data_IF_665261668067
#
_entry.id   IF_665261668067
#
_cell.length_a   1.000
_cell.length_b   1.000
_cell.length_c   1.000
_cell.angle_alpha   90.00
_cell.angle_beta   90.00
_cell.angle_gamma   90.00
#
_symmetry.space_group_name_H-M   'P 1'
#
loop_
_entity.id
_entity.type
_entity.pdbx_description
1 polymer ?
#
# COMPACT_ATOMS: atom_id res chain seq x y z
N UNK A 1 -15.24 4.93 12.22
CA UNK A 1 -15.91 5.52 10.99
C UNK A 1 -15.35 6.75 10.21
N UNK A 2 -15.02 7.02 9.34
CA UNK A 2 -14.69 8.56 8.79
C UNK A 2 -15.61 10.10 9.59
N UNK A 3 -16.58 9.74 9.90
CA UNK A 3 -17.17 10.54 10.93
C UNK A 3 -16.34 10.93 12.40
N UNK A 4 -15.99 9.71 12.95
CA UNK A 4 -15.58 9.82 14.20
C UNK A 4 -14.49 11.31 14.80
N UNK A 5 -14.61 11.64 16.05
CA UNK A 5 -13.73 12.92 16.19
C UNK A 5 -12.13 12.48 15.60
N UNK A 6 -11.60 11.19 16.28
CA UNK A 6 -10.67 10.94 15.47
C UNK A 6 -10.23 10.84 14.20
N UNK A 7 -10.90 11.36 12.98
CA UNK A 7 -11.01 10.67 11.70
C UNK A 7 -10.04 11.71 11.66
N UNK A 8 -8.59 11.40 10.44
CA UNK A 8 -8.03 12.17 9.63
C UNK A 8 -8.94 12.37 8.97
N UNK A 9 -8.43 13.73 8.72
CA UNK A 9 -8.99 14.73 7.05
C UNK A 9 -8.48 15.19 6.15
N UNK A 10 -8.99 15.98 5.36
CA UNK A 10 -8.36 16.84 4.48
C UNK A 10 -7.09 17.80 5.18
N UNK A 11 -8.00 18.54 5.66
CA UNK A 11 -7.32 19.60 6.91
C UNK A 11 -5.90 19.34 7.54
N UNK A 12 -5.74 17.85 8.04
CA UNK A 12 -4.85 17.33 8.55
C UNK A 12 -3.54 17.23 7.78
N UNK A 13 -3.75 17.28 6.28
CA UNK A 13 -2.49 17.14 5.88
C UNK A 13 -1.57 17.64 5.60
N UNK A 14 -1.44 18.72 6.06
CA UNK A 14 -0.35 19.59 6.06
C UNK A 14 0.17 19.11 7.34
N UNK A 15 -0.10 18.83 8.79
CA UNK A 15 0.39 18.53 10.13
C UNK A 15 0.71 17.19 9.53
N UNK A 16 0.43 16.54 9.04
CA UNK A 16 0.38 14.61 8.77
C UNK A 16 2.36 14.95 8.22
N UNK A 17 1.98 16.04 6.74
CA UNK A 17 3.03 15.84 6.17
C UNK A 17 4.33 16.35 7.10
N UNK A 18 4.03 16.99 8.11
CA UNK A 18 5.24 17.32 9.09
C UNK A 18 5.75 16.77 9.64
N UNK A 19 5.01 15.42 10.38
CA UNK A 19 4.94 14.98 11.33
C UNK A 19 5.52 13.48 10.29
N UNK A 20 5.66 13.31 8.81
CA UNK A 20 6.26 12.35 8.04
C UNK A 20 7.31 12.70 7.86
N UNK A 21 7.51 14.10 7.82
CA UNK A 21 9.23 15.06 7.48
C UNK A 21 10.01 14.54 8.41
N UNK A 22 9.31 15.17 9.79
CA UNK A 22 10.22 14.46 10.84
C UNK A 22 10.74 12.71 11.37
N UNK A 23 9.78 12.12 10.94
CA UNK A 23 10.50 10.51 10.83
C UNK A 23 10.90 10.20 9.69
N UNK A 24 11.23 10.89 8.59
CA UNK A 24 11.86 10.85 7.83
C UNK A 24 13.28 11.33 7.88
N UNK A 25 13.71 12.19 8.56
CA UNK A 25 14.98 12.52 9.17
C UNK A 25 15.83 11.61 9.97
N UNK A 26 14.75 11.18 11.34
CA UNK A 26 15.18 9.78 12.03
C UNK A 26 15.71 8.71 11.47
N UNK A 27 14.87 8.13 10.44
CA UNK A 27 14.89 7.04 9.88
C UNK A 27 15.85 7.18 8.55
N UNK A 28 16.48 8.35 8.11
CA UNK A 28 17.80 8.57 7.51
C UNK A 28 18.32 8.13 8.50
N UNK A 29 18.82 9.04 9.73
CA UNK A 29 20.30 8.78 10.51
C UNK A 29 20.13 7.22 10.71
N UNK A 30 19.07 6.85 11.23
CA UNK A 30 18.64 5.24 11.60
C UNK A 30 19.62 4.55 10.51
N UNK A 31 19.40 4.26 8.89
CA UNK A 31 19.59 3.68 8.30
C UNK A 31 21.05 3.64 8.10
N UNK A 32 21.84 5.60 7.67
CA UNK A 32 23.19 5.69 7.89
C UNK A 32 23.85 4.95 9.22
N UNK A 33 23.38 4.78 9.77
CA UNK A 33 24.12 4.57 10.61
C UNK A 33 23.79 2.15 11.08
N UNK A 34 23.30 1.71 9.96
CA UNK A 34 23.11 0.37 9.78
C UNK A 34 21.67 -0.58 10.32
N UNK A 35 20.73 0.56 10.78
CA UNK A 35 19.64 0.33 11.56
C UNK A 35 18.48 -0.08 10.93
N UNK A 36 17.48 -0.57 11.09
CA UNK A 36 16.24 -0.91 10.64
C UNK A 36 15.05 -0.11 10.44
N UNK A 37 14.15 0.47 9.63
CA UNK A 37 12.88 1.29 9.47
C UNK A 37 12.13 0.82 8.92
N UNK A 38 11.08 0.38 9.31
CA UNK A 38 9.88 -0.57 8.91
C UNK A 38 9.23 1.07 7.79
N UNK A 39 9.15 1.96 8.23
CA UNK A 39 8.54 3.23 7.24
C UNK A 39 9.14 3.08 6.19
N UNK A 40 10.66 3.43 5.73
CA UNK A 40 11.23 3.82 4.79
C UNK A 40 12.10 2.71 4.28
N UNK A 41 12.71 1.47 4.76
CA UNK A 41 13.15 0.85 4.08
C UNK A 41 12.52 0.22 2.82
N UNK A 42 11.16 -0.27 3.07
CA UNK A 42 10.62 -1.24 2.03
C UNK A 42 10.38 0.01 0.78
N UNK A 43 10.13 1.17 0.81
CA UNK A 43 10.22 2.08 -0.40
C UNK A 43 11.36 2.54 -0.75
N UNK A 44 12.44 2.36 -0.05
CA UNK A 44 14.16 2.49 -1.11
C UNK A 44 13.84 1.59 -1.45
N UNK A 45 13.87 -0.05 -1.25
CA UNK A 45 14.00 -1.01 -1.77
C UNK A 45 13.46 -1.14 -3.01
N UNK A 46 12.28 -0.65 -2.98
CA UNK A 46 11.02 -0.65 -3.91
C UNK A 46 11.81 -0.06 -5.21
N UNK A 47 12.26 1.30 -4.60
CA UNK A 47 12.33 2.25 -5.73
C UNK A 47 14.05 1.87 -6.03
N UNK A 48 14.93 1.28 -5.44
CA UNK A 48 16.00 0.43 -5.87
C UNK A 48 16.25 -0.66 -6.75
N UNK A 49 15.38 -1.66 -6.54
CA UNK A 49 14.72 -2.75 -7.33
C UNK A 49 14.12 -2.27 -8.36
N UNK A 50 13.10 -1.21 -8.66
CA UNK A 50 12.87 -0.40 -9.69
C UNK A 50 11.25 -1.75 -9.50
N UNK A 51 10.80 -2.07 -8.79
CA UNK A 51 9.61 -2.65 -8.51
C UNK A 51 8.42 -2.38 -8.64
N UNK A 52 7.76 -3.11 -9.44
CA UNK A 52 6.34 -2.27 -9.76
C UNK A 52 5.02 -3.07 -8.90
N UNK A 53 3.78 -2.62 -8.33
CA UNK A 53 2.98 -3.17 -7.52
C UNK A 53 1.94 -2.72 -8.63
N UNK A 54 0.62 -3.45 -8.93
CA UNK A 54 -0.69 -3.29 -10.00
C UNK A 54 -1.87 -2.95 -8.95
N UNK A 55 -1.62 -3.90 -7.83
CA UNK A 55 -2.84 -4.16 -6.38
C UNK A 55 -1.60 -4.13 -5.60
N UNK A 56 -2.22 -2.38 -4.36
CA UNK A 56 -1.91 -2.45 -2.97
C UNK A 56 -2.12 -2.81 -1.79
N UNK A 57 -2.70 -4.18 -1.45
CA UNK A 57 -3.37 -5.01 -1.25
C UNK A 57 -3.26 -6.85 -1.62
N UNK A 58 -3.07 -7.34 -1.41
CA UNK A 58 -3.28 -8.99 -1.99
C UNK A 58 -4.40 -9.47 -1.70
N UNK A 59 -5.87 -9.17 -1.19
CA UNK A 59 -6.78 -9.79 -0.85
C UNK A 59 -7.22 -9.83 -2.05
N UNK A 60 -7.94 -11.00 -2.16
CA UNK A 60 -9.28 -12.20 -3.33
C UNK A 60 -7.69 -12.26 -4.03
N UNK A 61 -6.40 -12.88 -3.91
CA UNK A 61 -5.26 -13.19 -4.86
C UNK A 61 -4.35 -14.31 -3.39
N UNK A 62 -3.46 -13.45 -2.83
CA UNK A 62 -2.34 -14.31 -2.18
C UNK A 62 -2.99 -14.41 -0.71
N UNK A 63 -4.23 -13.33 -0.47
CA UNK A 63 -4.64 -13.56 0.37
C UNK A 63 -6.26 -13.69 0.63
N UNK A 64 -6.64 -14.42 1.79
CA UNK A 64 -8.37 -14.63 1.63
C UNK A 64 -8.30 -15.54 3.05
N UNK A 65 -9.59 -14.99 3.52
CA UNK A 65 -10.36 -14.65 4.78
C UNK A 65 -10.94 -15.84 4.87
N UNK A 66 -11.47 -16.98 5.54
CA UNK A 66 -12.19 -18.13 5.80
C UNK A 66 -13.11 -17.47 7.22
N UNK A 67 -14.33 -17.65 7.22
CA UNK A 67 -15.68 -17.27 8.36
C UNK A 67 -16.12 -18.96 8.78
N UNK A 68 -15.98 -18.60 9.78
CA UNK A 68 -16.62 -19.77 11.04
C UNK A 68 -17.91 -20.32 10.10
N UNK A 69 -18.48 -20.28 9.49
CA UNK A 69 -19.43 -21.06 8.71
C UNK A 69 -18.90 -21.89 7.21
N UNK A 70 -17.48 -21.53 6.79
CA UNK A 70 -17.03 -21.90 5.46
C UNK A 70 -16.74 -21.25 4.77
N UNK A 71 -17.69 -20.16 4.59
CA UNK A 71 -17.63 -18.83 3.83
C UNK A 71 -15.99 -17.98 3.79
N UNK A 72 -15.42 -17.94 2.15
CA UNK A 72 -14.29 -17.54 1.65
C UNK A 72 -14.54 -16.05 1.26
N UNK A 73 -13.87 -15.18 2.02
CA UNK A 73 -14.25 -13.57 1.66
C UNK A 73 -12.61 -13.18 1.11
N UNK A 74 -12.86 -12.29 0.31
CA UNK A 74 -11.70 -11.02 -0.26
C UNK A 74 -10.93 -11.12 0.90
N UNK A 75 -10.62 -10.45 1.63
CA UNK A 75 -10.23 -10.42 3.13
C UNK A 75 -10.81 -10.14 4.40
N UNK A 76 -10.06 -10.25 5.50
CA UNK A 76 -11.53 -10.33 6.85
C UNK A 76 -11.98 -8.97 7.30
N UNK A 77 -11.21 -7.86 6.98
CA UNK A 77 -11.63 -6.85 6.88
C UNK A 77 -12.64 -6.68 6.37
N UNK A 78 -13.67 -7.22 5.00
CA UNK A 78 -14.38 -7.20 3.95
C UNK A 78 -15.45 -8.45 4.60
N UNK A 79 -15.56 -9.16 5.34
CA UNK A 79 -15.84 -9.70 5.62
C UNK A 79 -17.62 -10.37 6.06
N UNK A 80 -17.77 -8.96 6.21
CA UNK A 80 -19.18 -8.20 6.81
C UNK A 80 -19.89 -7.74 5.72
N UNK A 81 -19.23 -7.84 4.48
CA UNK A 81 -19.87 -7.42 3.34
C UNK A 81 -20.18 -8.56 2.00
N UNK A 82 -20.81 -9.08 1.85
CA UNK A 82 -21.89 -9.87 1.18
C UNK A 82 -21.13 -10.14 -0.47
N UNK A 83 -20.80 -9.01 -1.26
CA UNK A 83 -20.27 -8.66 -2.28
C UNK A 83 -18.74 -9.35 -2.20
N UNK A 84 -18.73 -9.52 -1.20
CA UNK A 84 -16.67 -9.99 -1.28
C UNK A 84 -17.03 -10.89 -0.95
N UNK A 85 -17.79 -11.97 -0.61
CA UNK A 85 -17.85 -13.47 -0.63
C UNK A 85 -17.51 -14.14 -2.12
N UNK A 86 -16.67 -14.99 -1.83
CA UNK A 86 -15.22 -15.70 -2.84
C UNK A 86 -15.56 -16.88 -3.06
N UNK A 87 -16.67 -17.67 -2.42
CA UNK A 87 -17.02 -19.12 -2.05
C UNK A 87 -16.83 -19.23 -0.81
N UNK A 88 -16.36 -20.91 -0.85
CA UNK A 88 -16.97 -21.55 0.62
C UNK A 88 -15.52 -22.45 0.38
N UNK A 89 -15.54 -23.20 1.92
CA UNK A 89 -14.21 -24.43 1.92
C UNK A 89 -14.97 -25.63 0.79
N UNK A 90 -16.11 -25.71 1.31
CA UNK A 90 -16.66 -26.63 0.64
C UNK A 90 -16.80 -26.96 -0.85
N UNK A 91 -17.19 -26.09 -1.43
CA UNK A 91 -17.27 -26.33 -3.24
C UNK A 91 -16.31 -24.97 -3.86
N UNK A 92 -15.34 -24.68 -2.85
CA UNK A 92 -14.11 -23.84 -3.33
C UNK A 92 -13.86 -22.41 -3.51
N UNK A 93 -13.17 -21.92 -4.48
CA UNK A 93 -12.88 -20.78 -4.61
C UNK A 93 -13.79 -20.55 -5.90
N UNK A 94 -14.99 -19.25 -6.07
CA UNK A 94 -15.27 -18.66 -7.17
C UNK A 94 -14.14 -18.04 -7.77
N UNK A 95 -13.72 -18.89 -8.62
CA UNK A 95 -12.56 -18.34 -10.03
C UNK A 95 -12.92 -17.30 -11.11
N UNK A 96 -14.43 -16.82 -11.14
CA UNK A 96 -14.34 -15.82 -12.46
C UNK A 96 -14.92 -14.75 -11.27
N UNK A 97 -15.14 -14.83 -9.97
CA UNK A 97 -15.37 -13.57 -9.30
C UNK A 97 -13.71 -13.22 -8.85
N UNK A 98 -13.53 -13.97 -8.66
CA UNK A 98 -11.68 -13.49 -8.45
C UNK A 98 -11.22 -13.02 -9.80
N UNK A 99 -11.32 -13.67 -10.71
CA UNK A 99 -10.40 -12.78 -11.55
C UNK A 99 -11.47 -11.25 -12.56
N UNK A 100 -12.33 -11.29 -12.06
CA UNK A 100 -13.30 -10.26 -11.81
C UNK A 100 -12.26 -9.15 -10.95
N UNK A 101 -12.30 -9.23 -9.59
CA UNK A 101 -11.86 -8.49 -8.83
C UNK A 101 -10.21 -8.22 -9.36
N UNK A 102 -9.25 -9.04 -9.51
CA UNK A 102 -8.17 -9.16 -9.71
C UNK A 102 -8.10 -7.89 -11.03
N UNK A 103 -8.99 -7.88 -12.25
CA UNK A 103 -9.33 -6.65 -13.34
C UNK A 103 -9.45 -5.43 -12.43
N UNK A 104 -10.98 -5.38 -11.91
CA UNK A 104 -11.53 -4.15 -11.54
C UNK A 104 -10.21 -3.70 -10.41
N UNK A 105 -9.96 -4.22 -9.03
CA UNK A 105 -9.03 -3.46 -8.65
C UNK A 105 -7.45 -2.88 -9.13
N UNK A 106 -7.32 -3.87 -9.69
CA UNK A 106 -5.80 -3.27 -10.70
C UNK A 106 -5.40 -1.34 -10.84
N UNK A 107 -4.69 -0.80 -10.36
CA UNK A 107 -4.52 0.59 -11.02
C UNK A 107 -4.74 1.00 -12.04
N UNK A 108 -4.51 0.24 -12.88
CA UNK A 108 -4.99 0.88 -14.34
C UNK A 108 -6.17 0.82 -14.25
N UNK A 109 -7.32 0.38 -13.77
CA UNK A 109 -8.52 0.35 -14.32
C UNK A 109 -9.32 1.18 -13.17
N UNK A 110 -9.07 1.69 -12.19
CA UNK A 110 -9.36 2.88 -11.07
C UNK A 110 -8.97 4.53 -10.90
N UNK A 111 -10.04 5.01 -11.44
CA UNK A 111 -9.98 6.39 -12.05
C UNK A 111 -8.86 7.32 -11.76
N UNK A 112 -8.52 7.48 -10.64
CA UNK A 112 -7.74 8.14 -9.73
C UNK A 112 -6.52 7.39 -10.07
N UNK A 113 -5.82 6.51 -9.80
CA UNK A 113 -5.13 5.76 -10.27
C UNK A 113 -4.21 5.91 -11.49
N UNK A 114 -5.04 5.83 -12.10
CA UNK A 114 -4.32 6.14 -13.89
C UNK A 114 -3.83 7.44 -14.42
N UNK A 115 -4.32 8.55 -13.20
CA UNK A 115 -3.49 10.08 -13.79
C UNK A 115 -2.14 9.76 -12.54
N UNK A 116 -2.36 9.03 -11.70
CA UNK A 116 -1.20 9.25 -10.35
C UNK A 116 0.06 8.58 -10.63
N UNK A 117 1.52 9.43 -10.13
CA UNK A 117 2.67 9.19 -10.98
C UNK A 117 2.90 8.35 -9.35
N UNK A 118 2.46 8.18 -9.18
CA UNK A 118 3.24 7.00 -7.95
C UNK A 118 2.17 5.26 -7.99
N UNK A 119 0.91 5.74 -8.56
CA UNK A 119 0.60 4.27 -9.11
C UNK A 119 1.38 2.97 -8.92
N UNK A 120 2.59 2.96 -9.79
CA UNK A 120 2.82 1.30 -9.94
C UNK A 120 3.91 1.15 -8.43
N UNK A 121 4.15 2.52 -7.74
CA UNK A 121 4.80 2.45 -6.66
C UNK A 121 3.98 1.94 -5.12
N UNK A 122 2.40 2.50 -4.62
CA UNK A 122 1.39 1.88 -3.70
C UNK A 122 0.68 0.63 -4.21
N UNK A 123 0.24 0.74 -5.49
CA UNK A 123 -0.56 -0.38 -6.11
C UNK A 123 -2.23 0.12 -5.77
N UNK A 124 -2.50 1.16 -5.14
CA UNK A 124 -3.78 1.69 -5.34
C UNK A 124 -4.32 1.55 -3.57
N UNK A 125 -3.35 1.41 -2.78
CA UNK A 125 -3.94 1.06 -1.63
C UNK A 125 -4.93 0.07 -1.12
N UNK A 126 -5.17 0.30 0.27
CA UNK A 126 -6.22 -0.56 0.52
C UNK A 126 -7.76 -0.14 0.08
N UNK A 127 -8.36 -1.59 -0.46
CA UNK A 127 -9.29 -1.47 -0.53
C UNK A 127 -10.93 -1.32 0.51
N UNK A 128 -10.64 -2.27 1.84
CA UNK A 128 -11.16 -1.69 2.66
C UNK A 128 -10.92 -0.32 3.27
N UNK A 129 -10.27 0.02 3.27
CA UNK A 129 -10.19 1.62 3.83
C UNK A 129 -10.90 2.65 2.50
N UNK A 130 -10.35 2.60 1.50
CA UNK A 130 -11.77 2.96 0.07
C UNK A 130 -12.73 2.70 0.43
N UNK A 131 -13.43 1.63 0.57
CA UNK A 131 -14.85 1.76 1.19
C UNK A 131 -15.03 2.22 2.52
N UNK A 132 -14.90 2.09 3.44
CA UNK A 132 -14.87 2.54 4.43
C UNK A 132 -14.88 4.41 4.23
N UNK A 133 -14.02 5.10 3.39
CA UNK A 133 -14.09 5.98 3.51
C UNK A 133 -14.70 7.13 2.74
N UNK A 134 -14.63 5.99 1.77
CA UNK A 134 -15.59 6.75 0.28
C UNK A 134 -17.18 6.28 0.09
N UNK A 135 -17.32 5.01 0.51
CA UNK A 135 -18.52 3.95 0.58
C UNK A 135 -17.71 3.53 -1.09
N UNK A 136 -16.81 3.46 -1.99
CA UNK A 136 -16.74 2.35 -2.90
C UNK A 136 -15.32 2.30 -2.94
N UNK A 137 -14.63 0.81 -3.14
CA UNK A 137 -13.52 0.44 -2.94
C UNK A 137 -13.05 0.89 -3.91
N UNK A 138 -13.46 1.03 -5.59
CA UNK A 138 -12.50 2.01 -6.86
C UNK A 138 -12.00 3.04 -6.05
N UNK A 139 -12.60 4.08 -5.47
CA UNK A 139 -12.39 4.96 -4.66
C UNK A 139 -11.10 5.28 -3.91
N UNK A 140 -9.97 5.22 -4.30
CA UNK A 140 -8.96 5.35 -2.70
C UNK A 140 -9.51 6.75 -1.92
N UNK A 141 -9.27 6.81 -0.27
CA UNK A 141 -8.73 7.75 0.35
C UNK A 141 -7.86 8.81 -0.21
N UNK A 142 -8.27 10.46 -0.34
CA UNK A 142 -6.82 10.86 -0.56
C UNK A 142 -6.36 11.07 0.08
N UNK A 143 -6.79 11.47 1.77
CA UNK A 143 -5.36 11.57 2.70
C UNK A 143 -5.06 10.67 2.52
N UNK A 144 -4.91 9.17 2.40
CA UNK A 144 -3.77 8.11 2.31
C UNK A 144 -3.31 8.36 1.46
N UNK A 145 -3.66 8.70 -0.14
CA UNK A 145 -2.70 8.92 -1.16
C UNK A 145 -1.86 10.43 -1.26
N UNK A 146 -2.20 11.15 -0.26
CA UNK A 146 -1.40 12.07 -0.25
C UNK A 146 -0.07 11.56 0.57
N UNK A 147 -0.64 11.25 1.78
CA UNK A 147 0.33 10.34 2.88
C UNK A 147 1.56 9.44 1.96
N UNK A 148 0.99 8.56 0.81
CA UNK A 148 1.62 7.67 0.63
C UNK A 148 2.67 8.45 -0.25
N UNK A 149 2.08 9.24 -1.58
CA UNK A 149 2.63 10.13 -1.99
C UNK A 149 4.09 10.78 -1.72
N UNK A 150 3.86 11.47 -0.38
CA UNK A 150 5.15 12.58 0.39
C UNK A 150 5.95 11.23 0.76
N UNK A 151 5.60 10.06 1.03
CA UNK A 151 6.61 9.12 2.08
C UNK A 151 7.61 8.73 0.65
N UNK A 152 6.96 8.71 -0.57
CA UNK A 152 7.55 8.45 -2.03
C UNK A 152 8.54 9.40 -2.12
N UNK A 153 7.75 10.53 -2.16
CA UNK A 153 9.09 11.86 -2.26
C UNK A 153 10.12 11.73 -1.32
N UNK A 154 9.90 11.60 -0.21
CA UNK A 154 10.88 11.71 0.91
C UNK A 154 11.56 10.55 0.55
N UNK A 155 11.77 9.37 0.42
CA UNK A 155 11.99 8.16 -0.12
C UNK A 155 12.94 8.24 -1.12
N UNK A 156 12.68 8.82 -1.99
CA UNK A 156 13.28 9.60 -3.47
C UNK A 156 14.41 10.38 -3.16
N UNK A 157 14.31 11.09 -1.92
CA UNK A 157 15.25 12.32 -1.23
C UNK A 157 16.29 11.14 -0.47
N UNK A 158 15.67 10.40 0.04
CA UNK A 158 16.81 9.54 1.02
C UNK A 158 17.40 8.76 0.13
N UNK A 159 16.95 8.39 -0.90
CA UNK A 159 17.86 7.41 -1.65
C UNK A 159 18.85 8.62 -2.34
N UNK A 160 18.84 9.38 -2.43
CA UNK A 160 19.92 10.69 -3.17
C UNK A 160 20.76 10.84 -1.99
N UNK A 161 20.66 11.19 -0.45
CA UNK A 161 21.07 11.55 -0.02
C UNK A 161 21.92 10.27 0.85
N UNK A 162 21.63 9.12 0.45
CA UNK A 162 22.06 7.74 0.88
C UNK A 162 23.05 7.40 0.08
N UNK A 163 23.05 8.11 -1.46
CA UNK A 163 24.22 7.92 -2.25
C UNK A 163 24.98 8.45 -2.21
N UNK A 164 25.04 9.65 -1.82
CA UNK A 164 25.94 10.78 -1.35
C UNK A 164 26.99 10.71 -0.20
N UNK A 165 26.03 10.05 0.74
CA UNK A 165 26.93 9.64 2.03
C UNK A 165 27.54 7.97 1.83
N UNK A 166 27.32 7.21 1.12
CA UNK A 166 27.53 5.86 1.30
C UNK A 166 27.40 5.06 -0.34
N UNK A 167 28.17 5.25 -1.49
CA UNK A 167 26.75 4.63 -2.83
C UNK A 167 26.80 3.09 -2.71
N UNK A 168 27.64 2.82 -1.83
CA UNK A 168 27.58 1.10 -1.55
C UNK A 168 26.00 0.67 -1.19
N UNK A 169 25.72 1.92 -0.24
CA UNK A 169 24.82 0.95 1.27
C UNK A 169 23.73 0.84 0.88
N UNK A 170 23.00 1.30 -0.39
CA UNK A 170 21.74 0.79 -1.22
C UNK A 170 21.83 -0.28 -1.34
N UNK A 171 22.85 -1.01 -2.50
CA UNK A 171 23.38 -2.10 -2.62
C UNK A 171 23.41 -3.03 -2.08
N UNK A 172 24.41 -2.99 -0.61
CA UNK A 172 24.29 -3.50 0.05
C UNK A 172 23.20 -4.25 1.60
N UNK A 173 22.50 -3.02 1.29
CA UNK A 173 21.25 -2.97 1.97
C UNK A 173 20.09 -3.50 1.53
N UNK A 174 19.75 -3.25 0.17
CA UNK A 174 18.61 -3.49 -0.65
C UNK A 174 18.44 -4.34 -1.93
N UNK A 175 19.50 -5.21 -2.41
CA UNK A 175 20.17 -5.62 -3.08
C UNK A 175 20.30 -7.05 -2.86
N UNK A 176 18.78 -7.61 -2.34
CA UNK A 176 18.67 -9.03 -2.27
C UNK A 176 18.50 -9.91 -3.80
N UNK A 177 19.51 -10.52 -3.84
CA UNK A 177 19.73 -11.23 -5.63
C UNK A 177 17.80 -11.55 -5.34
N UNK A 178 17.36 -11.05 -6.86
CA UNK A 178 16.26 -11.25 -6.97
C UNK A 178 16.28 -12.49 -7.55
N UNK A 179 15.36 -13.79 -6.81
CA UNK A 179 15.32 -15.41 -7.14
C UNK A 179 14.01 -14.93 -8.14
N UNK A 180 14.47 -14.82 -9.22
CA UNK A 180 12.83 -15.08 -10.57
C UNK A 180 12.40 -15.74 -10.23
#
# INVERSE_FOLDING_TARGET
SPDAPYAIREEHIPVLKQQIHKRSRRALKAILNGEENEEFDPRIQKLFTRQKSCHGCLGGKQYLAIAADGSIYFCSSLADAPEFKMGDVFAGIDREKQQHFDAQFNVNNRPECKTCWARNLCGGGCLWEARTTTGDPMYPNPVSCEQTRYRYELAMEMCMEIAEADASLLQRRYDLEVVS
#
